data_IF_134203501763
#
_entry.id   IF_134203501763
#
_cell.length_a   1.000
_cell.length_b   1.000
_cell.length_c   1.000
_cell.angle_alpha   90.00
_cell.angle_beta   90.00
_cell.angle_gamma   90.00
#
_symmetry.space_group_name_H-M   'P 1'
#
loop_
_entity.id
_entity.type
_entity.pdbx_description
1 polymer ?
#
# COMPACT_ATOMS: atom_id res chain seq x y z
N UNK A 1 8.79 -26.82 -48.02
CA UNK A 1 9.55 -25.54 -47.07
C UNK A 1 10.36 -25.96 -46.28
N UNK A 2 12.17 -26.18 -46.35
CA UNK A 2 12.74 -26.32 -45.44
C UNK A 2 12.81 -24.99 -44.20
N UNK A 3 12.43 -25.57 -43.51
CA UNK A 3 12.33 -24.92 -42.52
C UNK A 3 14.02 -23.69 -41.85
N UNK A 4 14.57 -22.75 -42.59
CA UNK A 4 15.55 -22.42 -42.61
C UNK A 4 16.23 -22.30 -40.87
N UNK A 5 17.10 -22.70 -40.21
CA UNK A 5 17.47 -23.09 -38.65
C UNK A 5 17.33 -21.70 -38.25
N UNK A 6 18.03 -20.50 -39.09
CA UNK A 6 17.45 -18.93 -38.51
C UNK A 6 15.95 -18.57 -38.15
N UNK A 7 15.10 -19.20 -38.89
CA UNK A 7 13.99 -19.28 -38.67
C UNK A 7 13.33 -19.87 -37.93
N UNK A 8 13.83 -21.00 -37.43
CA UNK A 8 13.26 -21.46 -36.12
C UNK A 8 13.64 -21.20 -35.25
N UNK A 9 14.93 -20.34 -34.37
CA UNK A 9 15.28 -19.60 -33.97
C UNK A 9 14.81 -18.37 -33.51
N UNK A 10 14.42 -17.94 -34.87
CA UNK A 10 14.02 -16.71 -34.63
C UNK A 10 12.15 -16.90 -34.13
N UNK A 11 11.66 -17.88 -34.35
CA UNK A 11 10.08 -18.07 -34.41
C UNK A 11 10.16 -18.30 -32.68
N UNK A 12 11.27 -19.19 -32.28
CA UNK A 12 11.89 -19.74 -30.66
C UNK A 12 11.84 -18.26 -29.87
N UNK A 13 12.73 -17.29 -30.58
CA UNK A 13 12.92 -15.88 -29.81
C UNK A 13 12.03 -15.16 -29.67
N UNK A 14 10.99 -15.53 -30.48
CA UNK A 14 9.63 -14.58 -30.63
C UNK A 14 8.41 -15.04 -29.44
N UNK A 15 8.66 -16.38 -29.59
CA UNK A 15 7.84 -17.29 -28.63
C UNK A 15 8.15 -16.70 -27.34
N UNK A 16 9.32 -16.47 -26.74
CA UNK A 16 9.82 -15.99 -25.25
C UNK A 16 9.29 -14.71 -24.85
N UNK A 17 9.79 -14.31 -25.79
CA UNK A 17 9.62 -12.30 -25.75
C UNK A 17 7.87 -12.36 -25.66
N UNK A 18 7.25 -13.13 -26.36
CA UNK A 18 5.73 -12.72 -25.45
C UNK A 18 5.43 -13.76 -24.80
N UNK A 19 6.21 -14.52 -24.26
CA UNK A 19 5.79 -15.02 -22.74
C UNK A 19 6.13 -14.37 -21.68
N UNK A 20 7.33 -13.73 -22.07
CA UNK A 20 7.73 -13.05 -20.89
C UNK A 20 6.47 -12.01 -20.94
N UNK A 21 6.02 -10.69 -21.57
CA UNK A 21 4.90 -9.66 -21.34
C UNK A 21 3.92 -10.70 -21.18
N UNK A 22 3.61 -11.60 -21.25
CA UNK A 22 2.09 -12.12 -20.93
C UNK A 22 1.92 -12.73 -19.20
N UNK A 23 2.94 -13.15 -18.86
CA UNK A 23 3.38 -13.14 -17.16
C UNK A 23 3.04 -12.54 -16.68
N UNK A 24 3.36 -10.96 -16.67
CA UNK A 24 2.83 -9.77 -15.58
C UNK A 24 1.29 -9.76 -15.39
N UNK A 25 0.68 -9.84 -16.98
CA UNK A 25 -1.01 -9.72 -17.24
C UNK A 25 -1.81 -10.53 -15.84
N UNK A 26 -0.99 -12.29 -16.00
CA UNK A 26 -1.64 -13.33 -15.17
C UNK A 26 -1.77 -13.04 -13.59
N UNK A 27 -0.36 -13.16 -13.02
CA UNK A 27 -0.33 -12.79 -12.04
C UNK A 27 -0.58 -11.42 -11.22
N UNK A 28 -1.69 -11.74 -10.81
CA UNK A 28 -2.54 -10.79 -9.81
C UNK A 28 -1.61 -9.77 -8.88
N UNK A 29 -0.27 -9.63 -9.40
CA UNK A 29 1.04 -8.39 -8.59
C UNK A 29 0.10 -7.23 -8.45
N UNK A 30 -0.86 -6.65 -9.22
CA UNK A 30 -1.05 -5.35 -8.97
C UNK A 30 -1.89 -4.99 -7.73
N UNK A 31 -2.65 -6.17 -7.27
CA UNK A 31 -3.48 -6.27 -6.18
C UNK A 31 -2.84 -6.58 -4.62
N UNK A 32 -1.70 -7.32 -4.92
CA UNK A 32 -0.65 -7.77 -4.19
C UNK A 32 0.12 -6.27 -3.60
N UNK A 33 0.65 -5.69 -4.87
CA UNK A 33 1.74 -4.32 -4.31
C UNK A 33 0.53 -3.35 -4.15
N UNK A 34 -0.15 -3.14 -4.30
CA UNK A 34 -1.31 -2.35 -3.43
C UNK A 34 -1.58 -2.41 -2.31
N UNK A 35 -2.03 -3.78 -1.98
CA UNK A 35 -1.81 -4.34 -0.55
C UNK A 35 -0.62 -3.82 0.47
N UNK A 36 0.38 -4.27 -0.36
CA UNK A 36 1.65 -4.13 0.51
C UNK A 36 2.00 -2.25 0.90
N UNK A 37 1.64 -1.59 -0.25
CA UNK A 37 1.50 -0.38 -0.78
C UNK A 37 0.57 0.07 0.68
N UNK A 38 -0.71 -0.28 0.65
CA UNK A 38 -1.66 0.15 1.75
C UNK A 38 -1.08 0.16 3.22
N UNK A 39 -0.60 -0.86 3.38
CA UNK A 39 -0.17 -1.50 4.50
C UNK A 39 1.03 -0.76 5.46
N UNK A 40 1.70 -0.47 4.44
CA UNK A 40 2.95 0.41 4.51
C UNK A 40 2.48 1.96 4.61
N UNK A 41 1.44 2.43 3.95
CA UNK A 41 0.96 3.77 4.32
C UNK A 41 0.75 3.40 6.03
N UNK A 42 -0.27 2.50 6.04
CA UNK A 42 -0.84 2.36 7.46
C UNK A 42 0.52 3.00 8.48
N UNK A 43 1.22 1.79 8.27
CA UNK A 43 2.57 2.35 9.62
C UNK A 43 3.23 3.30 9.36
N UNK A 44 3.48 3.83 8.31
CA UNK A 44 3.66 5.44 8.52
C UNK A 44 2.95 6.73 8.94
N UNK A 45 1.76 5.99 9.01
CA UNK A 45 0.73 6.58 9.59
C UNK A 45 1.14 6.29 11.42
N UNK A 46 1.11 5.19 11.35
CA UNK A 46 0.60 4.32 13.04
C UNK A 46 2.12 5.31 13.73
N UNK A 47 3.18 5.33 13.18
CA UNK A 47 4.58 5.76 13.45
C UNK A 47 4.24 7.24 13.73
N UNK A 48 3.66 7.87 12.96
CA UNK A 48 3.10 9.39 13.18
C UNK A 48 2.76 10.22 14.47
N UNK A 49 1.54 9.12 14.46
CA UNK A 49 0.46 9.37 15.78
C UNK A 49 1.39 8.89 17.14
N UNK A 50 2.05 7.90 17.18
CA UNK A 50 2.97 7.37 18.12
C UNK A 50 3.91 8.78 18.41
N UNK A 51 4.63 9.61 17.17
CA UNK A 51 5.73 10.17 17.78
C UNK A 51 4.85 11.60 18.55
N UNK A 52 3.76 12.21 18.01
CA UNK A 52 2.43 12.55 18.43
C UNK A 52 2.30 12.63 19.80
N UNK A 53 1.37 11.68 20.19
CA UNK A 53 1.37 11.12 21.24
C UNK A 53 2.82 11.44 22.22
N UNK A 54 4.03 11.01 21.95
CA UNK A 54 4.72 11.26 22.82
C UNK A 54 5.40 12.33 23.21
N UNK A 55 5.11 12.92 21.89
CA UNK A 55 5.67 14.58 22.28
C UNK A 55 5.04 15.27 23.04
N UNK A 56 3.56 15.28 22.62
CA UNK A 56 2.10 15.91 23.16
C UNK A 56 2.01 15.69 24.29
N UNK A 57 2.26 14.39 24.58
CA UNK A 57 1.51 13.59 25.85
C UNK A 57 -0.37 13.32 25.80
N UNK A 58 -0.50 13.42 24.70
CA UNK A 58 -2.09 13.82 24.77
C UNK A 58 -2.40 12.71 23.44
N UNK A 59 -3.98 12.50 23.44
CA UNK A 59 -4.79 11.66 22.32
C UNK A 59 -4.71 12.18 21.19
N UNK A 60 -4.41 11.52 20.26
CA UNK A 60 -4.70 11.89 18.65
C UNK A 60 -6.29 11.48 18.10
N UNK A 61 -6.60 12.74 17.44
CA UNK A 61 -8.07 12.81 16.65
C UNK A 61 -8.26 13.67 16.05
N UNK A 62 -7.87 13.55 14.45
CA UNK A 62 -7.77 13.37 13.69
C UNK A 62 -7.43 12.98 12.27
N UNK A 63 -7.11 13.60 10.90
CA UNK A 63 -6.56 13.61 9.69
C UNK A 63 -5.38 13.12 9.34
N UNK A 64 -4.65 12.06 8.35
CA UNK A 64 -3.56 12.44 7.64
C UNK A 64 -2.76 14.07 6.99
N UNK A 65 -3.85 14.79 6.89
CA UNK A 65 -3.57 16.40 6.67
C UNK A 65 -3.16 17.08 7.47
N UNK A 66 -3.92 16.59 9.06
CA UNK A 66 -3.12 17.37 10.39
C UNK A 66 -2.26 17.00 10.55
N UNK A 67 -1.64 15.30 10.62
CA UNK A 67 -0.35 15.15 10.61
C UNK A 67 0.78 15.63 9.86
N UNK A 68 0.49 15.89 8.41
CA UNK A 68 1.23 16.90 7.56
C UNK A 68 1.04 18.21 8.12
N UNK A 69 0.11 19.06 8.40
CA UNK A 69 0.55 20.30 9.20
C UNK A 69 1.33 20.43 10.13
N UNK A 70 1.28 19.07 11.28
CA UNK A 70 2.19 19.12 12.40
C UNK A 70 3.37 18.86 12.22
N UNK A 71 3.79 19.06 10.65
CA UNK A 71 5.23 17.86 10.33
C UNK A 71 5.68 16.80 10.95
N UNK A 72 4.79 15.82 10.93
CA UNK A 72 4.60 14.22 11.82
C UNK A 72 4.84 13.62 10.41
N UNK A 73 3.98 13.93 9.25
CA UNK A 73 3.49 13.34 7.96
C UNK A 73 4.25 14.37 6.64
N UNK A 74 5.29 13.55 5.81
CA UNK A 74 5.53 14.35 4.89
C UNK A 74 4.87 14.60 3.49
N UNK A 75 3.76 14.09 3.72
CA UNK A 75 2.46 14.12 2.82
C UNK A 75 1.35 13.53 3.26
N UNK A 76 -0.02 13.59 2.30
CA UNK A 76 -0.73 12.62 3.04
C UNK A 76 -1.06 11.26 2.03
N UNK A 77 -1.61 10.26 3.03
CA UNK A 77 -1.68 8.94 2.28
C UNK A 77 -2.98 8.99 2.04
N UNK A 78 -3.24 8.15 0.83
CA UNK A 78 -4.19 7.90 0.49
C UNK A 78 -4.07 6.04 0.35
N UNK A 79 -5.81 5.60 -0.29
CA UNK A 79 -5.80 4.48 -0.45
C UNK A 79 -5.53 4.15 -1.81
N UNK A 80 -4.52 3.05 -2.25
CA UNK A 80 -4.25 2.84 -3.53
C UNK A 80 -4.92 1.96 -4.47
N UNK A 81 -5.94 1.32 -3.97
CA UNK A 81 -7.66 0.96 -4.35
C UNK A 81 -7.99 1.50 -5.32
N UNK A 82 -9.21 2.45 -4.46
CA UNK A 82 -10.59 3.27 -4.83
C UNK A 82 -10.71 4.62 -5.08
N UNK A 83 -10.19 5.20 -5.95
CA UNK A 83 -10.48 6.57 -5.93
C UNK A 83 -9.04 7.69 -5.04
N UNK A 84 -9.05 8.65 -5.91
CA UNK A 84 -7.98 9.74 -4.81
C UNK A 84 -9.17 10.62 -4.00
N UNK A 85 -8.76 10.82 -2.75
CA UNK A 85 -9.67 11.24 -1.49
C UNK A 85 -10.09 10.42 -0.28
N UNK A 86 -9.73 8.78 -0.39
CA UNK A 86 -10.08 7.90 0.32
C UNK A 86 -9.22 7.98 1.57
N UNK A 87 -9.27 8.82 2.47
CA UNK A 87 -8.24 8.91 3.69
C UNK A 87 -8.91 7.47 4.72
N UNK A 88 -7.20 7.37 5.28
CA UNK A 88 -7.28 6.10 6.52
C UNK A 88 -8.34 6.69 7.47
N UNK A 89 -8.86 5.65 8.28
CA UNK A 89 -9.46 6.08 9.41
C UNK A 89 -8.34 6.07 10.71
N UNK A 90 -7.86 7.15 11.52
CA UNK A 90 -7.01 7.63 12.61
C UNK A 90 -7.51 7.61 14.14
N UNK A 91 -6.91 6.85 14.85
CA UNK A 91 -6.63 7.07 16.07
C UNK A 91 -6.01 6.95 17.18
N UNK A 92 -5.64 7.77 17.94
CA UNK A 92 -4.47 7.34 19.01
C UNK A 92 -5.12 7.88 20.59
N UNK A 93 -4.70 6.74 21.07
CA UNK A 93 -5.08 7.01 22.82
C UNK A 93 -4.05 6.77 23.70
N UNK A 94 -3.63 8.20 24.31
CA UNK A 94 -2.43 8.10 25.18
C UNK A 94 -2.41 7.21 26.61
N UNK A 95 -3.51 7.53 27.22
CA UNK A 95 -3.64 6.91 28.22
C UNK A 95 -3.41 5.23 28.42
N UNK A 96 -3.88 4.53 26.99
CA UNK A 96 -3.83 3.32 26.86
C UNK A 96 -2.65 2.67 25.61
N UNK A 97 -1.85 3.81 24.97
CA UNK A 97 -0.95 3.68 23.88
C UNK A 97 -1.59 2.71 22.88
N UNK A 98 -2.83 2.69 22.52
CA UNK A 98 -3.13 2.16 21.24
C UNK A 98 -3.34 2.96 20.60
N UNK A 99 -2.97 2.90 19.57
CA UNK A 99 -3.17 3.45 17.74
C UNK A 99 -4.03 2.64 16.83
N UNK A 100 -5.01 3.33 15.92
CA UNK A 100 -5.66 2.84 15.46
C UNK A 100 -5.76 3.00 14.15
N UNK A 101 -5.22 2.37 12.84
CA UNK A 101 -5.16 3.01 11.71
C UNK A 101 -6.01 2.22 10.73
N UNK A 102 -6.78 2.45 10.00
CA UNK A 102 -8.19 1.74 9.43
C UNK A 102 -7.95 2.11 7.96
N UNK A 103 -8.24 1.22 7.04
CA UNK A 103 -8.62 1.03 5.79
C UNK A 103 -9.58 1.64 5.56
N UNK A 104 -9.86 2.88 4.76
CA UNK A 104 -11.32 3.22 4.45
C UNK A 104 -12.19 2.23 3.57
N UNK A 105 -11.22 0.97 2.79
CA UNK A 105 -12.01 -0.13 1.88
C UNK A 105 -11.84 -1.49 2.60
N UNK A 106 -11.48 -1.17 3.91
CA UNK A 106 -11.19 -2.80 4.53
C UNK A 106 -12.68 -3.64 3.92
N UNK A 107 -13.70 -3.12 3.81
CA UNK A 107 -15.20 -3.84 3.70
C UNK A 107 -15.26 -4.50 2.59
N UNK A 108 -14.00 -3.93 1.28
CA UNK A 108 -13.88 -4.27 0.09
C UNK A 108 -12.84 -5.34 -0.43
N UNK A 109 -11.90 -4.76 0.39
CA UNK A 109 -10.34 -5.70 0.80
C UNK A 109 -10.25 -5.82 2.24
N UNK A 110 -10.26 -7.34 2.37
CA UNK A 110 -10.31 -7.99 3.75
C UNK A 110 -8.82 -8.29 4.23
N UNK A 111 -7.87 -7.81 3.17
CA UNK A 111 -6.38 -8.28 2.99
C UNK A 111 -6.21 -7.37 3.67
N UNK A 112 -6.19 -5.80 3.80
CA UNK A 112 -5.97 -4.39 4.09
C UNK A 112 -5.89 -4.66 5.38
N UNK A 113 -5.38 -4.91 6.37
CA UNK A 113 -4.86 -5.10 7.75
C UNK A 113 -3.69 -4.89 8.04
N UNK A 114 -3.17 -4.24 8.75
CA UNK A 114 -1.82 -3.83 9.65
C UNK A 114 -2.14 -5.37 10.39
N UNK A 115 -0.85 -5.84 9.82
CA UNK A 115 -0.77 -7.29 10.66
C UNK A 115 0.66 -6.49 11.16
N UNK A 116 0.84 -6.02 12.52
CA UNK A 116 1.42 -6.03 13.74
C UNK A 116 0.94 -4.98 14.79
N UNK A 117 0.37 -5.52 15.19
CA UNK A 117 0.04 -5.29 17.18
C UNK A 117 1.36 -6.93 17.88
N UNK A 118 1.79 -6.13 17.66
CA UNK A 118 3.28 -6.93 18.89
C UNK A 118 4.39 -6.08 19.21
#
# INVERSE_FOLDING_TARGET
MKLNIYKIISLVALAVLLFILILPQKFNVNRKQKTEQCVKNMGEIHTAINSFMKEHKESFDGTTRDLMRMNYLKKTYECPEKAVGDKYYLHGNYETGEITVTCPNLKEFDDHILMDNK
#
